data_IF_010148309430
#
_entry.id   IF_010148309430
#
_cell.length_a   1.000
_cell.length_b   1.000
_cell.length_c   1.000
_cell.angle_alpha   90.00
_cell.angle_beta   90.00
_cell.angle_gamma   90.00
#
_symmetry.space_group_name_H-M   'P 1'
#
loop_
_entity.id
_entity.type
_entity.pdbx_description
1 polymer ?
#
# COMPACT_ATOMS: atom_id res chain seq x y z
N UNK A 1 -16.57 -25.73 -6.27
CA UNK A 1 -16.49 -25.09 -7.84
C UNK A 1 -15.37 -25.66 -8.51
N UNK A 2 -14.55 -26.85 -7.89
CA UNK A 2 -13.33 -27.42 -8.51
C UNK A 2 -12.12 -26.24 -9.04
N UNK A 3 -12.71 -25.16 -9.29
CA UNK A 3 -11.80 -23.75 -9.79
C UNK A 3 -10.52 -23.57 -8.33
N UNK A 4 -9.37 -23.33 -8.80
CA UNK A 4 -8.22 -23.00 -7.94
C UNK A 4 -8.83 -21.68 -7.69
N UNK A 5 -7.99 -20.79 -6.50
CA UNK A 5 -8.14 -19.57 -6.03
C UNK A 5 -7.02 -19.00 -6.68
N UNK A 6 -7.24 -17.65 -7.06
CA UNK A 6 -6.18 -17.06 -6.80
C UNK A 6 -6.36 -15.50 -6.73
N UNK A 7 -5.77 -15.02 -5.20
CA UNK A 7 -5.38 -13.77 -4.86
C UNK A 7 -4.91 -13.03 -5.48
N UNK A 8 -5.17 -11.95 -5.59
CA UNK A 8 -5.00 -10.54 -6.22
C UNK A 8 -4.66 -9.33 -5.00
N UNK A 9 -3.44 -8.40 -4.88
CA UNK A 9 -3.42 -7.56 -3.82
C UNK A 9 -2.58 -6.82 -4.47
N UNK A 10 -3.25 -5.17 -4.48
CA UNK A 10 -2.36 -4.21 -5.40
C UNK A 10 -1.70 -3.46 -4.78
N UNK A 11 -1.39 -3.44 -3.23
CA UNK A 11 -0.57 -2.96 -2.24
C UNK A 11 0.57 -3.33 -3.36
N UNK A 12 2.03 -2.96 -2.20
CA UNK A 12 3.68 -3.38 -1.88
C UNK A 12 3.77 -4.39 -1.60
N UNK A 13 4.48 -5.80 -2.57
CA UNK A 13 5.07 -7.07 -2.03
C UNK A 13 5.67 -6.85 -0.71
N UNK A 14 6.38 -6.36 -0.29
CA UNK A 14 6.84 -5.91 1.44
C UNK A 14 5.68 -5.63 2.49
N UNK A 15 4.32 -5.09 1.96
CA UNK A 15 3.27 -5.20 3.07
C UNK A 15 2.67 -6.70 3.33
N UNK A 16 2.90 -7.39 1.96
CA UNK A 16 2.10 -8.85 1.87
C UNK A 16 3.54 -9.94 3.06
N UNK A 17 4.21 -9.38 2.35
CA UNK A 17 5.55 -10.09 3.55
C UNK A 17 5.38 -9.94 5.03
N UNK A 18 5.04 -8.81 4.99
CA UNK A 18 4.86 -8.37 6.34
C UNK A 18 3.70 -9.04 7.31
N UNK A 19 2.55 -9.04 6.11
CA UNK A 19 0.89 -9.59 6.68
C UNK A 19 1.16 -11.14 6.88
N UNK A 20 2.33 -12.03 5.63
CA UNK A 20 2.14 -13.15 6.04
C UNK A 20 2.84 -14.01 7.41
N UNK A 21 3.61 -12.78 7.97
CA UNK A 21 4.69 -13.38 8.65
C UNK A 21 4.13 -13.05 10.13
N UNK A 22 3.17 -12.21 10.15
CA UNK A 22 2.27 -12.03 11.52
C UNK A 22 2.41 -13.09 12.53
N UNK A 23 1.92 -14.70 12.13
CA UNK A 23 2.26 -15.46 12.89
C UNK A 23 3.57 -16.04 13.91
N UNK A 24 4.53 -15.53 12.62
CA UNK A 24 5.60 -15.85 13.61
C UNK A 24 6.20 -14.60 14.35
N UNK A 25 5.84 -13.40 14.08
CA UNK A 25 5.81 -12.09 14.82
C UNK A 25 5.50 -12.10 16.17
N UNK A 26 4.43 -12.90 16.07
CA UNK A 26 3.42 -12.79 17.53
C UNK A 26 4.56 -14.41 18.25
N UNK A 27 4.99 -15.33 17.28
CA UNK A 27 5.22 -16.32 17.91
C UNK A 27 6.84 -16.37 18.80
N UNK A 28 7.58 -15.30 17.94
CA UNK A 28 8.77 -14.52 18.25
C UNK A 28 8.75 -13.36 19.74
N UNK A 29 7.22 -12.99 19.22
CA UNK A 29 7.25 -11.98 20.76
C UNK A 29 7.55 -10.55 20.10
N UNK A 30 7.96 -10.44 18.86
CA UNK A 30 8.17 -9.52 17.98
C UNK A 30 7.01 -7.96 18.02
N UNK A 31 5.63 -9.17 17.63
CA UNK A 31 4.30 -8.31 18.20
C UNK A 31 3.71 -9.30 19.08
N UNK A 32 2.66 -8.43 19.73
CA UNK A 32 1.51 -8.84 21.02
C UNK A 32 0.09 -9.79 19.87
N UNK A 33 -1.16 -10.23 20.36
CA UNK A 33 -1.89 -10.57 19.52
C UNK A 33 -3.00 -9.45 18.77
N UNK A 34 -2.30 -8.13 19.32
CA UNK A 34 -3.07 -6.90 18.82
C UNK A 34 -2.31 -5.72 17.89
N UNK A 35 -1.48 -6.30 17.50
CA UNK A 35 -0.78 -5.58 16.30
C UNK A 35 0.32 -4.75 17.28
N UNK A 36 0.58 -4.90 18.67
CA UNK A 36 1.17 -3.82 19.16
C UNK A 36 2.62 -4.25 18.99
N UNK A 37 3.91 -3.35 18.78
CA UNK A 37 5.45 -3.80 18.34
C UNK A 37 5.89 -3.90 20.46
N UNK A 38 6.22 -5.46 20.47
CA UNK A 38 6.74 -5.52 21.53
C UNK A 38 8.11 -5.77 22.03
N UNK A 39 9.24 -6.06 21.24
CA UNK A 39 10.28 -5.61 21.11
C UNK A 39 11.17 -4.46 20.10
N UNK A 40 12.04 -3.91 20.64
CA UNK A 40 12.91 -2.98 19.50
C UNK A 40 11.75 -2.11 19.20
N UNK A 41 12.00 -1.19 18.48
CA UNK A 41 11.42 -0.29 18.06
C UNK A 41 11.01 -0.59 16.08
N UNK A 42 11.19 -1.70 15.91
CA UNK A 42 11.56 -1.70 14.74
C UNK A 42 11.26 -3.53 14.50
N UNK A 43 10.27 -3.71 13.54
CA UNK A 43 10.37 -5.19 12.73
C UNK A 43 11.06 -5.19 11.71
N UNK A 44 12.19 -6.42 11.48
CA UNK A 44 12.50 -6.81 10.75
C UNK A 44 12.40 -8.52 10.14
N UNK A 45 11.78 -8.72 8.61
CA UNK A 45 11.76 -9.38 8.10
C UNK A 45 13.19 -10.54 7.65
N UNK A 46 13.86 -9.83 6.58
CA UNK A 46 14.96 -9.63 6.54
C UNK A 46 16.16 -9.08 6.57
N UNK A 47 17.46 -9.34 6.27
CA UNK A 47 18.31 -8.49 6.14
C UNK A 47 18.37 -7.57 4.70
N UNK A 48 17.98 -7.89 3.99
CA UNK A 48 18.31 -7.49 2.59
C UNK A 48 16.73 -6.28 2.62
N UNK A 49 15.77 -6.26 3.42
CA UNK A 49 14.81 -4.98 3.14
C UNK A 49 15.02 -4.18 4.77
N UNK A 50 14.64 -3.01 4.51
CA UNK A 50 14.77 -1.68 5.58
C UNK A 50 13.84 -2.60 6.55
N UNK A 51 14.13 -1.90 8.18
CA UNK A 51 13.28 -2.58 9.25
C UNK A 51 11.98 -1.79 9.28
N UNK A 52 10.79 -1.82 9.08
CA UNK A 52 9.87 -1.85 9.76
C UNK A 52 9.71 -0.78 10.63
N UNK A 53 9.63 0.39 11.10
CA UNK A 53 9.12 1.24 12.27
C UNK A 53 7.84 1.39 13.10
N UNK A 54 7.56 0.64 14.24
CA UNK A 54 6.08 0.80 14.66
C UNK A 54 5.14 1.43 14.12
N UNK A 55 5.65 3.05 13.30
CA UNK A 55 4.24 3.65 12.92
C UNK A 55 4.54 3.95 11.56
N UNK A 56 4.79 2.76 10.61
CA UNK A 56 4.89 2.57 9.24
C UNK A 56 4.49 1.34 9.23
N UNK A 57 3.82 0.83 10.02
CA UNK A 57 2.95 -0.73 9.97
C UNK A 57 1.78 -0.58 9.33
N UNK A 58 1.33 -1.23 8.72
CA UNK A 58 0.07 -1.13 7.88
C UNK A 58 -1.57 -0.95 8.22
N UNK A 59 -1.44 -1.86 9.75
CA UNK A 59 -2.76 -1.38 10.76
C UNK A 59 -2.56 0.52 11.19
N UNK A 60 -1.27 0.81 11.35
CA UNK A 60 -1.64 2.32 11.91
C UNK A 60 -2.18 3.18 10.71
N UNK A 61 -2.90 3.15 10.91
CA UNK A 61 -4.22 3.88 10.21
C UNK A 61 -4.62 5.09 10.24
N UNK A 62 -4.79 5.06 11.81
CA UNK A 62 -4.88 6.29 12.41
C UNK A 62 -4.50 6.28 14.11
N UNK A 63 -5.10 7.45 15.11
CA UNK A 63 -4.52 7.62 16.29
C UNK A 63 -5.02 6.45 17.36
N UNK A 64 -6.60 5.86 16.41
CA UNK A 64 -7.64 5.52 17.50
C UNK A 64 -7.10 3.95 17.42
N UNK A 65 -6.84 3.62 18.67
CA UNK A 65 -6.04 1.98 19.12
C UNK A 65 -7.54 1.15 18.79
N UNK A 66 -8.51 1.57 18.46
CA UNK A 66 -9.77 0.40 18.55
C UNK A 66 -9.57 0.33 16.67
N UNK A 67 -9.45 1.52 16.08
CA UNK A 67 -9.51 1.44 14.51
C UNK A 67 -7.84 0.27 14.10
N UNK A 68 -7.26 0.57 14.62
CA UNK A 68 -5.80 -0.19 14.29
C UNK A 68 -5.94 -1.71 14.98
N UNK A 69 -6.42 -2.06 15.88
CA UNK A 69 -6.32 -3.12 16.09
C UNK A 69 -7.83 -4.26 15.38
N UNK A 70 -8.74 -3.20 14.72
CA UNK A 70 -9.83 -3.55 13.72
C UNK A 70 -9.16 -4.05 12.32
N UNK A 71 -7.99 -3.14 12.03
CA UNK A 71 -7.46 -3.33 10.85
C UNK A 71 -6.75 -4.46 10.92
N UNK A 72 -5.64 -4.50 12.19
CA UNK A 72 -4.28 -5.56 12.11
C UNK A 72 -5.62 -6.70 11.76
N UNK A 73 -6.71 -7.45 12.61
CA UNK A 73 -7.75 -8.28 12.93
C UNK A 73 -7.78 -8.67 11.73
N UNK A 74 -7.97 -7.65 10.34
CA UNK A 74 -8.57 -7.62 8.72
C UNK A 74 -7.48 -8.53 8.14
N UNK A 75 -6.09 -8.00 8.42
CA UNK A 75 -4.68 -8.18 8.04
C UNK A 75 -4.52 -9.88 8.24
N UNK A 76 -4.69 -10.27 9.91
CA UNK A 76 -5.20 -11.66 10.09
C UNK A 76 -5.85 -12.42 9.44
N UNK A 77 -6.96 -11.92 9.00
CA UNK A 77 -7.88 -12.77 8.30
C UNK A 77 -7.48 -12.82 6.81
N UNK A 78 -6.92 -11.93 6.25
CA UNK A 78 -6.59 -12.00 4.82
C UNK A 78 -5.58 -12.90 4.61
N UNK A 79 -4.21 -12.96 5.42
CA UNK A 79 -2.91 -14.00 5.56
C UNK A 79 -3.85 -15.07 5.57
N UNK A 80 -4.83 -15.55 6.87
CA UNK A 80 -5.42 -17.18 6.87
C UNK A 80 -5.86 -17.18 5.75
N UNK A 81 -6.48 -16.70 5.08
CA UNK A 81 -7.69 -16.74 3.81
C UNK A 81 -6.46 -16.96 2.85
N UNK A 82 -5.37 -16.24 2.29
CA UNK A 82 -4.07 -16.20 1.19
C UNK A 82 -3.63 -17.97 1.79
N UNK A 83 -3.40 -17.97 2.96
CA UNK A 83 -3.00 -18.87 3.02
C UNK A 83 -3.31 -20.21 3.49
N UNK A 84 -4.52 -20.10 3.17
CA UNK A 84 -5.57 -21.83 3.48
C UNK A 84 -6.38 -22.09 2.33
N UNK A 85 -6.25 -21.29 1.15
CA UNK A 85 -7.11 -21.05 -0.12
C UNK A 85 -6.34 -20.37 -1.35
N UNK A 86 -5.71 -19.73 -1.42
CA UNK A 86 -5.03 -19.14 -2.75
C UNK A 86 -3.97 -20.22 -2.69
N UNK A 87 -3.70 -20.63 -4.21
CA UNK A 87 -2.92 -21.83 -4.78
C UNK A 87 -1.76 -20.61 -5.17
N UNK A 88 -1.85 -19.31 -6.09
CA UNK A 88 -1.23 -18.10 -6.27
C UNK A 88 -1.91 -16.92 -5.63
N UNK A 89 -0.73 -16.08 -5.31
CA UNK A 89 -1.11 -14.60 -5.02
C UNK A 89 -0.34 -14.03 -6.17
N UNK A 90 -1.01 -12.98 -6.62
CA UNK A 90 -0.63 -11.78 -8.10
C UNK A 90 -0.69 -10.73 -7.08
N UNK A 91 -0.08 -10.09 -7.36
CA UNK A 91 0.89 -8.64 -7.42
C UNK A 91 0.81 -7.78 -7.77
N UNK A 92 0.98 -6.55 -8.15
CA UNK A 92 1.04 -5.28 -8.88
C UNK A 92 1.99 -4.58 -9.07
N UNK A 93 3.31 -5.59 -8.78
CA UNK A 93 4.27 -5.48 -8.93
C UNK A 93 5.66 -5.68 -9.87
N UNK A 94 7.00 -6.03 -9.91
CA UNK A 94 7.99 -7.07 -10.75
C UNK A 94 9.11 -7.13 -9.60
N UNK A 95 9.57 -8.09 -9.92
CA UNK A 95 10.96 -8.71 -9.03
C UNK A 95 11.80 -8.08 -8.77
N UNK A 96 12.58 -7.29 -9.93
CA UNK A 96 13.49 -6.12 -9.55
C UNK A 96 13.35 -4.76 -8.42
N UNK A 97 11.87 -5.03 -8.33
CA UNK A 97 11.73 -3.72 -7.51
C UNK A 97 11.59 -3.88 -6.23
N UNK A 98 11.26 -5.28 -5.91
CA UNK A 98 10.60 -6.19 -4.61
C UNK A 98 11.16 -7.17 -4.26
N UNK A 99 12.85 -7.78 -4.89
CA UNK A 99 13.32 -9.11 -4.65
C UNK A 99 13.11 -9.31 -3.15
N UNK A 100 13.75 -9.17 -2.54
CA UNK A 100 13.80 -9.52 -1.04
C UNK A 100 12.36 -9.67 -0.70
N UNK A 101 11.37 -9.06 -0.71
CA UNK A 101 10.03 -9.12 -0.33
C UNK A 101 9.51 -10.68 -0.79
N UNK A 102 9.56 -10.44 -2.62
CA UNK A 102 9.06 -11.00 -2.97
C UNK A 102 9.46 -12.77 -2.91
N UNK A 103 10.87 -12.94 -2.46
CA UNK A 103 11.38 -14.02 -2.21
C UNK A 103 10.94 -14.90 -0.46
N UNK A 104 10.11 -13.48 0.15
CA UNK A 104 9.95 -14.08 1.08
C UNK A 104 8.29 -14.41 0.91
N UNK A 105 7.66 -14.48 0.09
CA UNK A 105 5.92 -15.03 -0.64
C UNK A 105 6.13 -16.06 -0.78
N UNK A 106 5.80 -17.39 -0.56
CA UNK A 106 4.93 -18.59 -1.13
C UNK A 106 4.01 -18.34 -1.89
N UNK A 107 4.31 -18.89 -3.20
CA UNK A 107 2.88 -19.16 -4.88
C UNK A 107 2.97 -18.23 -4.89
N UNK A 108 4.07 -16.78 -5.21
CA UNK A 108 3.89 -15.55 -5.36
C UNK A 108 3.76 -15.30 -7.06
N UNK A 109 3.45 -14.10 -7.42
CA UNK A 109 3.32 -14.03 -9.00
C UNK A 109 3.30 -12.38 -9.52
N UNK A 110 4.45 -12.19 -9.48
CA UNK A 110 4.33 -10.10 -9.95
C UNK A 110 3.79 -10.22 -11.14
N UNK A 111 2.82 -9.45 -11.39
CA UNK A 111 2.57 -9.14 -13.01
C UNK A 111 2.24 -7.91 -12.82
N UNK A 112 2.66 -6.70 -12.24
CA UNK A 112 3.03 -5.40 -12.57
C UNK A 112 4.21 -5.06 -13.45
N UNK A 113 4.31 -3.73 -13.91
CA UNK A 113 3.46 -2.84 -13.56
C UNK A 113 2.16 -2.66 -14.22
N UNK A 114 0.71 -2.79 -13.34
CA UNK A 114 -0.21 -2.90 -14.06
C UNK A 114 -0.85 -1.57 -14.17
N UNK A 115 -0.56 -0.56 -15.09
CA UNK A 115 -0.95 0.85 -15.49
C UNK A 115 -2.01 0.79 -16.12
N UNK A 116 -2.89 1.68 -15.91
CA UNK A 116 -3.89 1.87 -16.52
C UNK A 116 -3.85 2.44 -17.95
N UNK A 117 -3.61 2.19 -19.29
CA UNK A 117 -3.14 2.49 -20.50
C UNK A 117 -4.35 2.77 -21.54
N UNK A 118 -5.09 2.82 -20.38
CA UNK A 118 -6.57 3.45 -21.56
C UNK A 118 -7.53 4.37 -20.46
N UNK A 119 -7.15 5.68 -21.02
CA UNK A 119 -8.05 6.99 -20.97
C UNK A 119 -9.17 6.07 -22.24
N UNK A 120 -9.87 5.56 -21.84
CA UNK A 120 -11.13 5.29 -22.53
C UNK A 120 -12.30 6.30 -21.86
N UNK A 121 -12.56 7.31 -23.13
CA UNK A 121 -13.92 7.91 -22.86
C UNK A 121 -15.13 7.34 -22.03
N UNK A 122 -14.99 5.82 -21.44
CA UNK A 122 -15.87 5.27 -20.86
C UNK A 122 -15.69 5.53 -19.04
N UNK A 123 -16.75 5.90 -18.61
CA UNK A 123 -16.83 5.69 -17.24
C UNK A 123 -15.88 4.70 -16.10
N UNK A 124 -15.83 3.74 -17.10
CA UNK A 124 -15.86 2.36 -16.11
C UNK A 124 -14.51 1.62 -16.75
N UNK A 125 -13.60 2.48 -17.77
CA UNK A 125 -12.70 1.53 -18.44
C UNK A 125 -11.00 1.73 -17.70
N UNK A 126 -11.18 2.65 -16.61
CA UNK A 126 -9.81 2.99 -16.16
C UNK A 126 -9.21 3.03 -14.55
N UNK A 127 -10.42 2.15 -14.03
CA UNK A 127 -9.55 2.09 -12.30
C UNK A 127 -10.42 3.28 -11.49
N UNK A 128 -10.60 4.27 -12.05
CA UNK A 128 -10.91 5.53 -11.44
C UNK A 128 -13.00 5.03 -11.20
N UNK A 129 -13.56 5.72 -10.15
CA UNK A 129 -14.71 5.71 -10.13
C UNK A 129 -15.46 6.84 -10.25
N UNK A 130 -14.18 7.87 -11.10
CA UNK A 130 -14.78 9.30 -11.26
C UNK A 130 -14.43 9.63 -12.56
N UNK A 131 -15.01 10.76 -13.18
CA UNK A 131 -14.87 10.65 -14.11
C UNK A 131 -13.38 11.78 -14.44
N UNK A 132 -12.84 11.63 -15.18
CA UNK A 132 -11.18 12.32 -15.60
C UNK A 132 -11.71 13.97 -16.01
N UNK A 133 -10.92 14.89 -15.52
CA UNK A 133 -10.80 16.04 -15.43
C UNK A 133 -9.47 16.24 -16.24
N UNK A 134 -9.44 16.59 -17.64
CA UNK A 134 -8.42 17.09 -18.29
C UNK A 134 -8.09 18.37 -18.27
N UNK A 135 -8.80 19.09 -18.01
CA UNK A 135 -8.38 20.66 -17.92
C UNK A 135 -6.98 21.44 -17.80
N UNK A 136 -6.51 20.24 -16.85
CA UNK A 136 -4.80 20.13 -16.50
C UNK A 136 -4.05 20.15 -17.53
N UNK A 137 -4.71 19.48 -18.34
CA UNK A 137 -3.38 19.11 -19.48
C UNK A 137 -2.68 20.28 -20.53
N UNK A 138 -3.75 20.94 -20.60
CA UNK A 138 -3.62 22.22 -21.77
C UNK A 138 -2.82 23.25 -20.60
N UNK A 139 -2.96 23.17 -19.29
CA UNK A 139 -1.63 23.97 -18.18
C UNK A 139 -0.65 23.56 -18.18
N UNK A 140 -0.59 22.30 -18.10
CA UNK A 140 0.86 21.92 -18.10
C UNK A 140 1.19 21.56 -19.35
N UNK A 141 0.60 21.79 -20.69
CA UNK A 141 1.53 22.14 -21.86
C UNK A 141 2.26 23.38 -22.06
N UNK A 142 1.91 24.57 -21.22
CA UNK A 142 2.57 25.44 -21.19
C UNK A 142 3.53 25.66 -20.29
N UNK A 143 3.96 24.94 -19.41
CA UNK A 143 4.70 24.75 -18.18
C UNK A 143 6.38 24.74 -19.09
N UNK A 144 7.60 24.68 -18.67
CA UNK A 144 8.71 24.21 -18.90
C UNK A 144 8.98 22.69 -18.35
N UNK A 145 9.71 21.86 -19.03
CA UNK A 145 9.81 20.43 -18.92
C UNK A 145 10.38 20.47 -17.74
N UNK A 146 9.90 19.66 -16.81
CA UNK A 146 10.74 19.25 -15.09
C UNK A 146 10.40 20.13 -14.23
N UNK A 147 9.56 21.39 -14.99
CA UNK A 147 8.87 22.96 -13.69
C UNK A 147 7.69 22.52 -12.77
N UNK A 148 7.52 21.92 -12.87
CA UNK A 148 6.00 21.00 -12.53
C UNK A 148 5.79 20.48 -11.16
N UNK A 149 5.36 20.86 -9.96
CA UNK A 149 5.22 19.41 -8.76
C UNK A 149 3.76 18.73 -8.57
N UNK A 150 3.14 17.84 -9.41
CA UNK A 150 2.43 17.33 -9.19
C UNK A 150 1.93 17.06 -7.63
N UNK A 151 0.94 17.15 -7.11
CA UNK A 151 0.70 17.03 -5.75
C UNK A 151 -0.68 16.56 -5.44
N UNK A 152 -1.37 15.44 -5.34
CA UNK A 152 -2.07 14.08 -4.42
C UNK A 152 -1.83 13.44 -3.45
N UNK A 153 -3.09 13.41 -2.76
CA UNK A 153 -3.13 12.85 -1.52
C UNK A 153 -3.69 11.26 -1.69
N UNK A 154 -4.43 10.87 -2.94
CA UNK A 154 -4.98 9.84 -3.33
C UNK A 154 -6.73 9.99 -2.84
N UNK A 155 -7.76 9.00 -2.80
CA UNK A 155 -9.08 9.31 -2.81
C UNK A 155 -9.51 9.01 -1.23
N UNK A 156 -8.57 8.54 -0.45
CA UNK A 156 -8.78 8.50 1.09
C UNK A 156 -8.35 9.29 1.64
N UNK A 157 -7.44 10.00 1.63
CA UNK A 157 -6.83 10.88 2.55
C UNK A 157 -7.98 11.96 2.87
N UNK A 158 -7.76 12.70 4.33
CA UNK A 158 -8.61 13.33 4.96
C UNK A 158 -7.36 14.25 5.84
N UNK A 159 -8.04 15.82 5.15
CA UNK A 159 -7.21 17.04 6.09
C UNK A 159 -7.74 17.35 7.09
N UNK A 160 -6.92 18.07 8.34
CA UNK A 160 -7.80 19.00 9.00
C UNK A 160 -7.56 20.51 8.01
N UNK A 161 -8.23 21.52 8.76
CA UNK A 161 -8.09 23.00 8.33
C UNK A 161 -7.37 23.53 8.41
N UNK A 162 -6.15 23.03 9.45
CA UNK A 162 -5.07 23.34 9.91
C UNK A 162 -3.58 22.86 8.67
N UNK A 163 -3.95 21.69 8.61
CA UNK A 163 -3.54 20.89 7.94
C UNK A 163 -3.09 22.04 6.31
N UNK A 164 -4.58 22.21 6.19
CA UNK A 164 -4.36 22.59 4.70
C UNK A 164 -4.27 24.18 4.55
N UNK A 165 -3.76 24.40 5.60
CA UNK A 165 -3.45 25.97 5.93
C UNK A 165 -2.03 26.19 6.27
N UNK A 166 -1.32 24.72 6.25
CA UNK A 166 0.01 25.14 6.30
C UNK A 166 0.46 24.51 4.62
N UNK A 167 -0.49 24.13 4.28
CA UNK A 167 -0.19 23.30 2.48
C UNK A 167 0.09 24.48 1.81
N UNK A 168 -1.08 25.21 1.43
CA UNK A 168 -1.30 25.78 1.05
C UNK A 168 -0.09 27.03 0.72
N UNK A 169 0.41 27.49 1.82
CA UNK A 169 0.76 28.25 1.54
C UNK A 169 2.48 28.00 1.50
N UNK A 170 2.29 26.77 1.86
CA UNK A 170 3.86 26.00 1.23
C UNK A 170 4.06 26.02 0.21
N UNK A 171 2.93 25.81 -0.38
CA UNK A 171 3.14 25.80 -2.06
C UNK A 171 3.12 27.06 -2.31
N UNK A 172 2.63 28.14 -2.17
CA UNK A 172 2.18 29.16 -2.61
C UNK A 172 4.15 30.05 -2.53
N UNK A 173 4.99 29.40 -1.15
CA UNK A 173 6.33 30.20 -0.96
C UNK A 173 7.13 29.49 -2.09
N UNK A 174 7.10 28.12 -2.22
CA UNK A 174 8.09 27.21 -2.90
C UNK A 174 8.61 27.40 -4.06
N UNK A 175 7.75 28.99 -5.22
CA UNK A 175 7.86 30.06 -6.54
C UNK A 175 9.65 30.54 -6.09
#
# INVERSE_FOLDING_TARGET
MGAELVAFQPGAAADIALILQIPKLIQDGSLDTNGFVMKNDFINLSNEMPPWRRNELPWIVSRDLKEQKIVFECCQIAQQAVHQYAKWLLCNTFYELESSACNLIPNFCPVGPLLCSKISKSPASGGSILVEDTTCLSWLDKQKIGSVIYVSFGSLAVFSQDQLNEIAPGLELSD
#
